data_IF_339100968006
#
_entry.id   IF_339100968006
#
_cell.length_a   1.000
_cell.length_b   1.000
_cell.length_c   1.000
_cell.angle_alpha   90.00
_cell.angle_beta   90.00
_cell.angle_gamma   90.00
#
_symmetry.space_group_name_H-M   'P 1'
#
loop_
_entity.id
_entity.type
_entity.pdbx_description
1 polymer ?
#
# COMPACT_ATOMS: atom_id res chain seq x y z
N UNK A 1 13.51 52.40 -22.09
CA UNK A 1 13.11 51.35 -23.13
C UNK A 1 13.61 49.84 -22.39
N UNK A 2 14.53 49.85 -21.81
CA UNK A 2 14.99 48.62 -21.04
C UNK A 2 14.56 47.93 -19.38
N UNK A 3 13.87 48.91 -18.94
CA UNK A 3 13.42 48.62 -17.45
C UNK A 3 12.52 47.94 -17.45
N UNK A 4 11.60 48.09 -18.11
CA UNK A 4 10.31 47.20 -18.04
C UNK A 4 10.40 45.86 -18.31
N UNK A 5 11.62 45.58 -19.16
CA UNK A 5 12.19 43.85 -19.72
C UNK A 5 12.29 42.88 -18.24
N UNK A 6 12.89 43.71 -17.54
CA UNK A 6 13.37 42.95 -16.62
C UNK A 6 12.42 42.66 -15.11
N UNK A 7 11.67 43.19 -14.96
CA UNK A 7 10.34 43.30 -13.80
C UNK A 7 9.38 41.84 -14.60
N UNK A 8 9.01 41.39 -15.98
CA UNK A 8 8.33 40.65 -16.55
C UNK A 8 9.18 39.04 -16.56
N UNK A 9 10.38 39.53 -16.75
CA UNK A 9 11.47 38.02 -16.47
C UNK A 9 11.02 37.83 -15.04
N UNK A 10 11.66 38.77 -14.27
CA UNK A 10 11.37 37.82 -12.55
C UNK A 10 10.52 37.50 -12.45
N UNK A 11 9.33 37.93 -12.51
CA UNK A 11 8.36 37.00 -13.01
C UNK A 11 8.10 35.52 -13.54
N UNK A 12 8.58 35.49 -14.52
CA UNK A 12 8.29 33.91 -14.98
C UNK A 12 9.46 33.15 -14.14
N UNK A 13 10.77 33.84 -14.02
CA UNK A 13 11.33 32.64 -12.86
C UNK A 13 11.08 32.56 -11.51
N UNK A 14 9.89 33.03 -11.03
CA UNK A 14 9.78 33.14 -9.43
C UNK A 14 8.28 32.06 -9.97
N UNK A 15 7.53 32.07 -11.06
CA UNK A 15 6.39 31.39 -11.32
C UNK A 15 7.12 29.65 -11.63
N UNK A 16 7.62 30.01 -12.36
CA UNK A 16 8.76 28.56 -12.86
C UNK A 16 9.40 27.97 -11.95
N UNK A 17 10.17 28.87 -10.66
CA UNK A 17 10.09 27.79 -9.45
C UNK A 17 9.04 27.04 -8.81
N UNK A 18 7.99 27.70 -8.27
CA UNK A 18 6.79 27.55 -7.28
C UNK A 18 6.05 26.26 -8.51
N UNK A 19 6.33 26.71 -9.82
CA UNK A 19 5.58 25.50 -10.73
C UNK A 19 6.60 24.04 -9.88
N UNK A 20 7.96 24.54 -9.89
CA UNK A 20 8.79 22.93 -10.17
C UNK A 20 8.39 22.36 -8.43
N UNK A 21 8.52 23.66 -7.61
CA UNK A 21 8.17 23.29 -6.17
C UNK A 21 7.24 22.57 -5.98
N UNK A 22 6.00 23.03 -6.61
CA UNK A 22 4.55 21.97 -6.56
C UNK A 22 4.39 20.91 -7.07
N UNK A 23 5.18 21.04 -8.14
CA UNK A 23 5.41 19.42 -8.86
C UNK A 23 6.20 18.58 -7.94
N UNK A 24 7.45 18.65 -7.59
CA UNK A 24 8.11 18.11 -6.64
C UNK A 24 7.27 17.84 -5.05
N UNK A 25 6.73 18.34 -4.74
CA UNK A 25 6.02 18.34 -3.58
C UNK A 25 4.75 16.74 -3.39
N UNK A 26 3.94 17.14 -5.03
CA UNK A 26 3.01 15.97 -5.59
C UNK A 26 3.98 14.94 -5.85
N UNK A 27 5.21 14.50 -6.31
CA UNK A 27 5.63 13.25 -6.20
C UNK A 27 5.98 12.79 -4.84
N UNK A 28 6.27 13.96 -3.95
CA UNK A 28 6.46 12.94 -2.61
C UNK A 28 4.96 12.42 -1.39
N UNK A 29 4.03 13.18 -2.37
CA UNK A 29 2.52 12.78 -1.41
C UNK A 29 2.10 11.80 -1.91
N UNK A 30 2.33 11.35 -3.01
CA UNK A 30 2.02 9.88 -3.83
C UNK A 30 2.21 8.47 -3.12
N UNK A 31 3.49 8.60 -2.46
CA UNK A 31 4.35 7.57 -1.48
C UNK A 31 3.08 6.87 -0.15
N UNK A 32 2.05 7.91 0.19
CA UNK A 32 1.30 7.17 1.18
C UNK A 32 1.12 5.69 1.15
N UNK A 33 1.99 4.91 1.87
CA UNK A 33 1.66 3.53 2.30
C UNK A 33 0.31 3.11 2.49
N UNK A 34 -0.73 2.37 1.75
CA UNK A 34 -1.84 2.19 2.37
C UNK A 34 -1.77 1.35 3.51
N UNK A 35 -2.26 2.28 4.46
CA UNK A 35 -2.70 1.59 5.78
C UNK A 35 -3.30 0.03 5.78
N UNK A 36 -3.10 -0.39 6.44
CA UNK A 36 -3.66 -1.72 6.63
C UNK A 36 -5.31 -1.42 6.91
N UNK A 37 -6.41 -1.27 6.04
CA UNK A 37 -7.80 -1.48 6.02
C UNK A 37 -8.26 -2.59 7.15
N UNK A 38 -8.49 -2.59 8.11
CA UNK A 38 -9.54 -3.61 8.97
C UNK A 38 -8.80 -5.11 9.37
N UNK A 39 -8.60 -4.82 10.58
CA UNK A 39 -8.57 -5.76 11.35
C UNK A 39 -9.61 -7.60 11.17
N UNK A 40 -9.25 -7.59 10.07
CA UNK A 40 -9.49 -9.57 10.10
C UNK A 40 -8.32 -10.03 10.72
N UNK A 41 -8.48 -9.92 11.90
CA UNK A 41 -7.39 -10.81 12.65
C UNK A 41 -6.98 -12.63 12.25
N UNK A 42 -7.31 -12.91 10.73
CA UNK A 42 -7.46 -14.30 10.01
C UNK A 42 -6.54 -14.24 8.90
N UNK A 43 -5.48 -12.70 8.58
CA UNK A 43 -4.46 -12.94 7.55
C UNK A 43 -3.22 -12.30 8.25
N UNK A 44 -2.31 -12.78 7.72
CA UNK A 44 -1.06 -12.46 8.03
C UNK A 44 -0.50 -12.12 7.42
N UNK A 45 0.24 -10.72 7.43
CA UNK A 45 1.00 -9.53 6.69
C UNK A 45 2.34 -9.90 7.44
N UNK A 46 3.29 -9.72 6.55
CA UNK A 46 5.25 -9.42 6.92
C UNK A 46 5.27 -8.33 6.04
N UNK A 47 6.47 -8.09 6.47
CA UNK A 47 6.93 -6.47 5.93
C UNK A 47 8.34 -7.27 4.56
N UNK A 48 8.14 -6.65 4.12
CA UNK A 48 8.90 -7.04 2.47
C UNK A 48 9.17 -6.01 1.07
N UNK A 49 10.32 -6.06 0.37
CA UNK A 49 10.26 -5.23 -0.74
C UNK A 49 8.98 -5.56 -1.92
N UNK A 50 8.08 -6.94 -1.52
CA UNK A 50 7.55 -7.47 -2.51
C UNK A 50 6.53 -8.20 -1.47
N UNK A 51 5.05 -8.19 -1.49
CA UNK A 51 4.20 -8.72 -0.99
C UNK A 51 3.61 -10.18 -1.92
N UNK A 52 3.86 -11.13 -1.74
CA UNK A 52 3.88 -12.68 -2.24
C UNK A 52 1.93 -13.31 -0.92
N UNK A 53 0.77 -13.28 -2.00
CA UNK A 53 -0.12 -13.30 -1.08
C UNK A 53 -0.62 -15.10 -1.63
N UNK A 54 -0.96 -15.74 -0.56
CA UNK A 54 -1.81 -16.97 -1.05
C UNK A 54 -3.29 -17.63 -0.03
N UNK A 55 -3.97 -18.04 -0.78
CA UNK A 55 -5.12 -18.58 -0.14
C UNK A 55 -5.38 -20.26 0.69
N UNK A 56 -5.15 -19.86 1.80
CA UNK A 56 -4.90 -21.43 2.48
C UNK A 56 -6.83 -21.69 3.31
N UNK A 57 -6.82 -23.39 2.80
CA UNK A 57 -8.29 -23.66 3.68
C UNK A 57 -8.11 -24.22 5.02
N UNK A 58 -7.81 -22.98 5.99
CA UNK A 58 -7.59 -22.90 7.51
C UNK A 58 -8.68 -23.44 8.11
N UNK A 59 -9.81 -23.33 7.95
CA UNK A 59 -11.11 -23.43 8.39
C UNK A 59 -11.90 -24.31 7.25
N UNK A 60 -12.48 -25.58 8.31
CA UNK A 60 -13.48 -26.15 7.59
C UNK A 60 -15.23 -24.95 7.35
N UNK A 61 -15.62 -25.99 6.20
CA UNK A 61 -17.02 -24.68 6.32
C UNK A 61 -17.85 -24.37 7.17
N UNK A 62 -18.00 -22.95 7.74
CA UNK A 62 -19.23 -23.32 9.07
C UNK A 62 -20.18 -24.02 8.75
N UNK A 63 -20.72 -24.49 9.93
CA UNK A 63 -22.01 -24.72 10.49
C UNK A 63 -22.65 -23.90 11.31
N UNK A 64 -24.16 -24.29 10.96
CA UNK A 64 -25.67 -23.27 11.94
C UNK A 64 -25.06 -21.85 11.62
N UNK A 65 -25.15 -21.00 10.38
CA UNK A 65 -24.93 -20.27 10.06
C UNK A 65 -23.63 -19.55 10.34
N UNK A 66 -22.62 -19.58 10.72
CA UNK A 66 -21.06 -19.43 11.02
C UNK A 66 -20.57 -19.35 9.94
N UNK A 67 -19.72 -18.52 9.27
CA UNK A 67 -18.85 -18.35 7.84
C UNK A 67 -18.12 -19.27 7.73
N UNK A 68 -17.16 -19.83 9.33
CA UNK A 68 -16.12 -20.58 8.87
C UNK A 68 -16.40 -21.76 9.89
N UNK A 69 -16.02 -22.65 9.94
CA UNK A 69 -15.80 -23.99 10.89
C UNK A 69 -14.85 -24.44 11.60
N UNK A 70 -14.71 -25.75 11.84
CA UNK A 70 -13.30 -26.08 12.58
C UNK A 70 -12.03 -25.77 11.53
N UNK A 71 -11.38 -25.85 12.79
CA UNK A 71 -9.32 -25.74 12.35
C UNK A 71 -9.26 -26.84 11.31
N UNK A 72 -8.44 -26.62 10.11
CA UNK A 72 -8.55 -28.15 9.31
C UNK A 72 -6.38 -28.48 9.80
N UNK A 73 -6.00 -28.52 10.54
CA UNK A 73 -4.57 -28.74 11.00
C UNK A 73 -3.84 -29.47 9.86
N UNK A 74 -4.05 -30.50 9.14
CA UNK A 74 -3.41 -31.00 8.59
C UNK A 74 -3.10 -31.03 7.15
N UNK A 75 -4.25 -30.62 6.57
CA UNK A 75 -4.28 -29.96 5.09
C UNK A 75 -4.29 -28.58 5.15
N UNK A 76 -4.60 -27.43 5.74
CA UNK A 76 -4.59 -26.31 6.12
C UNK A 76 -3.35 -25.75 6.43
N UNK A 77 -3.22 -25.90 7.79
CA UNK A 77 -2.14 -25.07 8.62
C UNK A 77 -1.30 -25.64 8.36
N UNK A 78 -0.75 -26.69 7.80
CA UNK A 78 0.66 -27.07 7.22
C UNK A 78 0.90 -26.70 5.91
N UNK A 79 0.16 -26.26 4.82
CA UNK A 79 0.34 -25.65 3.45
C UNK A 79 0.58 -24.44 4.11
N UNK A 80 -0.35 -23.39 4.95
CA UNK A 80 0.35 -22.22 5.47
C UNK A 80 1.90 -22.20 5.88
N UNK A 81 1.93 -22.89 6.81
CA UNK A 81 3.36 -23.06 7.45
C UNK A 81 4.35 -23.47 6.12
N UNK A 82 4.13 -23.83 5.31
CA UNK A 82 5.07 -24.30 3.93
C UNK A 82 5.31 -23.12 3.25
N UNK A 83 4.34 -22.63 3.13
CA UNK A 83 4.46 -20.91 2.16
C UNK A 83 5.28 -19.79 3.60
N UNK A 84 5.23 -19.71 4.81
CA UNK A 84 6.10 -19.45 5.75
C UNK A 84 7.45 -19.62 5.61
N UNK A 85 7.80 -20.71 5.50
CA UNK A 85 9.13 -21.62 5.52
C UNK A 85 10.01 -20.58 4.53
N UNK A 86 9.28 -20.96 3.35
CA UNK A 86 10.09 -20.92 1.92
C UNK A 86 10.72 -19.61 2.43
#
# INVERSE_FOLDING_TARGET
MTLQVGLVRQWKDVFCWVLLLACYASITLAAKPKLPGHTHLNSIRIDGDISLGGLFPVHARGNDGKACGELKKEKGIHRLEAMLFA
#
